data_IF_058347778646
#
_entry.id   IF_058347778646
#
_cell.length_a   1.000
_cell.length_b   1.000
_cell.length_c   1.000
_cell.angle_alpha   90.00
_cell.angle_beta   90.00
_cell.angle_gamma   90.00
#
_symmetry.space_group_name_H-M   'P 1'
#
loop_
_entity.id
_entity.type
_entity.pdbx_description
1 polymer ?
#
# COMPACT_ATOMS: atom_id res chain seq x y z
N UNK A 1 6.24 -8.06 -5.72
CA UNK A 1 5.35 -7.02 -6.45
C UNK A 1 5.98 -6.06 -6.85
N UNK A 2 4.84 -5.51 -8.50
CA UNK A 2 5.23 -3.86 -8.63
C UNK A 2 4.37 -3.48 -9.25
N UNK A 3 3.84 -2.49 -8.80
CA UNK A 3 2.66 -1.62 -9.13
C UNK A 3 2.90 -0.14 -9.68
N UNK A 4 2.74 0.38 -10.69
CA UNK A 4 2.76 1.96 -10.85
C UNK A 4 1.23 2.62 -11.49
N UNK A 5 1.00 3.86 -11.60
CA UNK A 5 0.12 4.03 -12.32
C UNK A 5 -0.44 5.40 -11.49
N UNK A 6 -1.65 5.71 -11.64
CA UNK A 6 -2.56 6.76 -11.07
C UNK A 6 -3.88 6.27 -10.03
N UNK A 7 -3.83 7.23 -9.03
CA UNK A 7 -5.31 7.20 -8.26
C UNK A 7 -5.70 8.49 -8.17
N UNK A 8 -7.19 8.86 -7.78
CA UNK A 8 -8.31 9.66 -7.14
C UNK A 8 -8.97 9.36 -5.86
N UNK A 9 -8.62 8.20 -5.28
CA UNK A 9 -8.99 7.79 -3.85
C UNK A 9 -7.79 7.14 -3.32
N UNK A 10 -7.08 7.82 -2.03
CA UNK A 10 -5.81 7.32 -1.35
C UNK A 10 -6.40 7.12 0.45
N UNK A 11 -5.90 5.75 0.89
CA UNK A 11 -5.76 5.21 1.73
C UNK A 11 -5.18 4.44 2.46
N UNK A 12 -4.76 4.99 3.58
CA UNK A 12 -3.28 4.17 4.36
C UNK A 12 -3.53 4.28 5.38
N UNK A 13 -2.85 3.50 6.33
CA UNK A 13 -2.47 3.66 7.55
C UNK A 13 -0.54 4.34 8.02
N UNK A 14 -0.21 4.28 8.91
CA UNK A 14 1.16 4.65 9.72
C UNK A 14 1.36 4.30 10.87
N UNK A 15 2.39 3.45 11.29
CA UNK A 15 2.72 3.64 13.09
C UNK A 15 3.27 5.27 13.57
N UNK A 16 2.49 5.49 14.75
CA UNK A 16 2.78 6.58 15.51
C UNK A 16 4.11 6.53 16.85
N UNK A 17 3.99 5.23 17.21
CA UNK A 17 4.93 4.64 18.33
C UNK A 17 5.72 3.96 18.05
N UNK A 18 6.87 3.39 19.21
CA UNK A 18 8.04 2.52 18.60
C UNK A 18 7.71 1.80 19.90
N UNK A 19 6.92 1.80 20.79
CA UNK A 19 6.24 0.30 21.44
C UNK A 19 5.07 -0.21 21.29
N UNK A 20 5.30 -1.24 22.05
CA UNK A 20 3.62 -2.29 21.40
C UNK A 20 3.18 -2.08 22.55
N UNK A 21 1.12 -2.13 22.56
CA UNK A 21 0.69 -2.55 21.19
C UNK A 21 1.14 -1.02 20.07
N UNK A 22 1.22 -1.09 18.93
CA UNK A 22 1.59 -0.07 17.94
C UNK A 22 -0.04 0.64 18.15
N UNK A 23 0.10 2.13 17.87
CA UNK A 23 -0.87 3.27 17.91
C UNK A 23 -0.47 3.46 16.21
N UNK A 24 -1.74 3.12 15.45
CA UNK A 24 -1.55 3.84 14.05
C UNK A 24 -2.28 5.19 13.48
N UNK A 25 -1.81 6.07 12.80
CA UNK A 25 -2.59 7.00 12.12
C UNK A 25 -3.24 6.50 10.62
N UNK A 26 -4.32 7.31 10.50
CA UNK A 26 -5.23 6.68 9.33
C UNK A 26 -5.39 7.86 8.23
N UNK A 27 -4.81 8.02 7.16
CA UNK A 27 -5.35 8.90 6.24
C UNK A 27 -6.23 8.47 4.86
N UNK A 28 -7.38 9.18 4.66
CA UNK A 28 -8.11 9.16 3.97
C UNK A 28 -8.65 10.11 2.88
N UNK A 29 -8.31 10.43 1.60
CA UNK A 29 -8.34 11.50 0.29
C UNK A 29 -9.01 11.22 -0.90
N UNK A 30 -9.86 11.82 -0.94
CA UNK A 30 -11.20 11.86 -1.84
C UNK A 30 -11.04 12.61 -2.76
N UNK A 31 -11.16 12.55 -4.50
CA UNK A 31 -11.43 13.77 -5.61
C UNK A 31 -10.09 14.30 -5.61
N UNK A 32 -8.52 13.36 -5.44
CA UNK A 32 -7.23 13.85 -5.15
C UNK A 32 -6.65 13.49 -6.05
N UNK A 33 -6.04 13.99 -7.58
CA UNK A 33 -5.31 13.64 -8.23
C UNK A 33 -3.67 12.87 -7.67
N UNK A 34 -3.19 11.35 -7.82
CA UNK A 34 -1.81 11.22 -7.20
C UNK A 34 -1.34 9.65 -8.31
N UNK A 35 0.11 10.41 -8.57
CA UNK A 35 1.00 9.53 -9.15
C UNK A 35 1.40 8.20 -8.35
N UNK A 36 1.00 7.27 -8.62
CA UNK A 36 1.33 6.07 -7.89
C UNK A 36 2.51 5.36 -8.32
N UNK A 37 3.19 6.20 -7.51
CA UNK A 37 4.79 5.58 -8.09
C UNK A 37 5.04 4.25 -7.71
N UNK A 38 5.04 3.71 -6.64
CA UNK A 38 4.76 2.16 -6.28
C UNK A 38 4.15 1.53 -5.65
N UNK A 39 3.34 0.19 -5.86
CA UNK A 39 3.12 -0.73 -5.13
C UNK A 39 3.79 -2.21 -4.35
N UNK A 40 4.70 -2.06 -3.07
CA UNK A 40 5.12 -2.95 -3.19
C UNK A 40 4.93 -4.00 -2.06
N UNK A 41 5.14 -5.47 -1.91
CA UNK A 41 5.16 -5.79 -0.72
C UNK A 41 5.26 -7.80 -0.80
N UNK A 42 3.93 -8.49 -0.34
CA UNK A 42 3.88 -9.72 -0.32
C UNK A 42 2.41 -10.14 0.24
N UNK A 43 2.27 -11.13 -0.86
CA UNK A 43 0.47 -11.49 -0.45
C UNK A 43 1.20 -13.38 0.11
N UNK A 44 0.85 -13.73 1.42
CA UNK A 44 1.01 -14.57 1.75
C UNK A 44 -0.11 -15.15 2.40
N UNK A 45 -0.40 -16.41 1.49
CA UNK A 45 -2.20 -17.00 2.42
C UNK A 45 -3.26 -16.38 1.70
N UNK A 46 -2.93 -15.49 0.44
CA UNK A 46 -4.07 -14.89 0.10
C UNK A 46 -4.12 -13.79 1.17
N UNK A 47 -3.24 -13.64 2.24
CA UNK A 47 -3.11 -12.31 2.80
C UNK A 47 -2.38 -11.36 2.40
N UNK A 48 -2.75 -9.94 1.88
CA UNK A 48 -1.62 -9.00 1.61
C UNK A 48 -0.93 -7.98 2.80
N UNK A 49 0.25 -8.23 2.51
CA UNK A 49 0.88 -6.72 3.57
C UNK A 49 1.45 -6.10 2.19
N UNK A 50 0.87 -5.04 2.37
CA UNK A 50 1.41 -3.54 0.91
C UNK A 50 1.40 -2.53 1.21
N UNK A 51 2.29 -1.96 0.71
CA UNK A 51 3.18 -0.77 1.40
C UNK A 51 3.09 0.39 0.09
N UNK A 52 2.78 1.45 0.10
CA UNK A 52 2.17 2.23 -1.11
C UNK A 52 3.49 3.55 -0.84
N UNK A 53 3.36 4.19 -2.72
CA UNK A 53 4.32 5.25 -2.55
C UNK A 53 3.28 6.45 -3.49
N UNK A 54 2.78 7.31 -3.13
CA UNK A 54 1.92 7.92 -3.99
C UNK A 54 2.77 9.45 -3.77
N UNK A 55 2.20 10.24 -5.15
CA UNK A 55 3.28 11.66 -4.70
C UNK A 55 1.61 12.81 -5.61
N UNK A 56 1.85 13.94 -5.19
CA UNK A 56 0.86 14.89 -5.69
C UNK A 56 2.27 16.04 -6.47
N UNK A 57 2.21 16.89 -6.94
CA UNK A 57 2.84 18.03 -7.04
C UNK A 57 4.43 18.66 -6.69
N UNK A 58 3.78 18.15 -4.74
CA UNK A 58 4.58 19.16 -4.00
C UNK A 58 5.70 17.63 -3.39
N UNK A 59 5.49 16.38 -3.13
CA UNK A 59 5.37 15.69 -2.37
C UNK A 59 4.64 14.19 -2.92
N UNK A 60 6.21 13.11 -2.32
CA UNK A 60 6.00 11.78 -2.18
C UNK A 60 5.39 11.58 -0.79
N UNK A 61 4.03 10.96 -0.39
CA UNK A 61 3.21 10.19 0.93
C UNK A 61 4.04 8.66 0.81
N UNK A 62 3.66 7.89 2.06
CA UNK A 62 3.75 6.79 2.03
C UNK A 62 3.19 6.39 3.55
N UNK A 63 2.26 4.66 3.37
CA UNK A 63 1.83 4.31 4.29
C UNK A 63 1.39 2.62 3.90
N UNK A 64 1.53 1.90 4.87
CA UNK A 64 0.92 0.72 4.39
C UNK A 64 -0.62 0.93 3.87
N UNK A 65 -0.58 0.34 2.78
CA UNK A 65 -1.84 0.55 1.51
C UNK A 65 -3.09 -0.36 2.46
N UNK A 66 -4.18 0.87 2.66
CA UNK A 66 -5.60 0.31 3.26
C UNK A 66 -6.63 -0.05 2.29
N UNK A 67 -7.61 -0.57 2.07
CA UNK A 67 -9.14 -0.34 1.46
C UNK A 67 -9.15 0.91 1.15
N UNK A 68 -10.00 1.04 -0.15
CA UNK A 68 -10.83 1.77 -0.60
C UNK A 68 -9.79 2.98 -1.22
N UNK A 69 -8.46 2.51 -2.07
CA UNK A 69 -7.76 3.20 -2.96
C UNK A 69 -8.56 2.96 -4.29
N UNK A 70 -8.76 3.98 -4.98
CA UNK A 70 -9.32 3.61 -6.59
C UNK A 70 -8.30 4.38 -7.76
N UNK A 71 -8.41 3.51 -8.44
CA UNK A 71 -7.50 4.01 -10.02
C UNK A 71 -8.40 5.19 -10.57
N UNK A 72 -7.54 5.85 -10.59
CA UNK A 72 -8.00 6.98 -11.47
C UNK A 72 -8.00 6.61 -13.41
N UNK A 73 -6.82 6.41 -13.59
CA UNK A 73 -6.68 6.14 -15.12
C UNK A 73 -5.86 4.90 -15.57
N UNK A 74 -5.33 4.37 -14.90
CA UNK A 74 -4.07 3.16 -14.99
C UNK A 74 -3.50 2.82 -13.90
N UNK A 75 -3.69 1.17 -13.91
CA UNK A 75 -2.26 0.72 -12.85
C UNK A 75 -1.70 -0.75 -13.88
N UNK A 76 -0.46 -0.83 -13.52
CA UNK A 76 0.05 -1.59 -14.28
C UNK A 76 0.53 -1.94 -13.01
N UNK A 77 0.42 -3.64 -13.22
CA UNK A 77 0.59 -4.44 -11.55
C UNK A 77 1.51 -5.88 -12.18
N UNK A 78 2.87 -6.04 -12.11
CA UNK A 78 3.51 -7.31 -11.79
C UNK A 78 3.41 -7.99 -10.74
N UNK A 79 3.02 -9.42 -10.49
CA UNK A 79 3.28 -9.87 -9.36
C UNK A 79 3.83 -11.58 -9.50
N UNK A 80 4.88 -11.68 -9.03
CA UNK A 80 5.71 -12.64 -9.34
C UNK A 80 5.11 -14.34 -7.85
N UNK A 81 4.61 -14.75 -8.49
CA UNK A 81 4.28 -16.40 -7.51
C UNK A 81 5.49 -17.21 -7.23
N UNK A 82 5.87 -17.10 -5.96
CA UNK A 82 7.20 -17.92 -5.72
C UNK A 82 6.40 -19.60 -5.22
N UNK A 83 6.55 -20.42 -5.98
CA UNK A 83 6.16 -21.70 -5.75
C UNK A 83 6.78 -22.49 -4.45
N UNK A 84 6.14 -23.64 -4.04
CA UNK A 84 6.76 -24.48 -2.77
C UNK A 84 7.10 -23.66 -1.94
N UNK A 85 6.69 -22.63 -1.69
CA UNK A 85 7.15 -21.74 -0.28
C UNK A 85 5.80 -20.96 0.76
N UNK A 86 5.94 -22.20 1.65
CA UNK A 86 4.87 -21.79 2.44
C UNK A 86 5.05 -20.38 3.71
N UNK A 87 4.58 -19.14 3.43
CA UNK A 87 4.78 -17.85 3.84
C UNK A 87 3.72 -18.06 4.93
N UNK A 88 4.07 -17.75 6.35
CA UNK A 88 3.00 -17.54 7.15
C UNK A 88 3.66 -16.29 7.86
N UNK A 89 2.89 -15.10 8.33
CA UNK A 89 2.54 -14.08 9.16
C UNK A 89 2.54 -14.60 10.66
N UNK A 90 3.49 -14.52 11.00
CA UNK A 90 3.59 -14.80 12.96
C UNK A 90 3.44 -13.49 13.28
N UNK A 91 2.47 -13.16 13.81
CA UNK A 91 2.40 -11.89 15.05
C UNK A 91 3.52 -12.18 16.30
N UNK A 92 3.91 -11.18 16.79
CA UNK A 92 4.90 -11.35 17.89
C UNK A 92 4.03 -10.81 18.88
#
# INVERSE_FOLDING_TARGET
>A
MSVIGTLDEYGVHYVLTTGFPPKNGFEHWKDKPLELAHIGGVIANGEPHLHIIVSDSEKAYAGHLEEGCRVLYLAEIVIIEIKDLNFKKNLR
#
